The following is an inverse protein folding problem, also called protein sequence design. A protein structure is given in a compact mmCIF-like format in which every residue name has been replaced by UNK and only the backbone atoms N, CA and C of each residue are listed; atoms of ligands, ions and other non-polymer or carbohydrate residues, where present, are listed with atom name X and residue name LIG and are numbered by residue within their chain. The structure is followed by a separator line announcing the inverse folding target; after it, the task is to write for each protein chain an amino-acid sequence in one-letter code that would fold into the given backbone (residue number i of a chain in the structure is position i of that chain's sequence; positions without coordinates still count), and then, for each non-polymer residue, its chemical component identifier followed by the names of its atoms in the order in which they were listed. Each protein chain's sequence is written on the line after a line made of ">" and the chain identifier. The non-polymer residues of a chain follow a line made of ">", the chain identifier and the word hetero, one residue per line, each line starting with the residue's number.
data_IF_603343374778
#
_entry.id   IF_603343374778
#
_cell.length_a   1.000
_cell.length_b   1.000
_cell.length_c   1.000
_cell.angle_alpha   90.00
_cell.angle_beta   90.00
_cell.angle_gamma   90.00
#
_symmetry.space_group_name_H-M   'P 1'
#
loop_
_entity.id
_entity.type
_entity.pdbx_description
1 polymer ?
#
# COMPACT_ATOMS: atom_id res chain seq x y z
N UNK A 1 75.81 -15.46 -9.03
CA UNK A 1 74.34 -16.32 -8.62
C UNK A 1 73.05 -14.93 -8.51
N UNK A 2 72.40 -15.37 -9.59
CA UNK A 2 71.60 -14.55 -9.77
C UNK A 2 70.10 -14.65 -8.71
N UNK A 3 69.83 -14.10 -7.75
CA UNK A 3 68.40 -13.78 -7.05
C UNK A 3 67.60 -13.01 -7.64
N UNK A 4 66.47 -14.02 -8.26
CA UNK A 4 65.59 -13.34 -8.85
C UNK A 4 64.34 -13.40 -7.77
N UNK A 5 64.07 -12.07 -7.64
CA UNK A 5 63.12 -11.69 -6.63
C UNK A 5 61.54 -11.57 -7.20
N UNK A 6 60.81 -12.52 -6.97
CA UNK A 6 59.40 -12.65 -6.93
C UNK A 6 58.96 -11.71 -6.62
N UNK A 7 58.32 -10.61 -6.95
CA UNK A 7 57.10 -9.48 -6.50
C UNK A 7 55.87 -10.28 -6.86
N UNK A 8 55.16 -10.65 -5.86
CA UNK A 8 53.60 -11.06 -5.64
C UNK A 8 53.28 -9.87 -5.50
N UNK A 9 52.83 -9.50 -6.66
CA UNK A 9 51.17 -8.50 -6.62
C UNK A 9 50.16 -9.12 -6.17
N UNK A 10 49.81 -8.34 -5.05
CA UNK A 10 48.25 -8.98 -3.62
C UNK A 10 47.54 -7.57 -4.89
N UNK A 11 46.56 -8.70 -5.93
CA UNK A 11 45.51 -7.65 -6.40
C UNK A 11 44.27 -7.74 -5.09
N UNK A 12 44.32 -6.99 -4.47
CA UNK A 12 42.96 -6.66 -3.66
C UNK A 12 41.82 -6.35 -4.43
N UNK A 13 41.10 -7.48 -4.94
CA UNK A 13 39.86 -6.89 -5.61
C UNK A 13 38.72 -6.60 -4.54
N UNK A 14 38.42 -5.05 -4.77
CA UNK A 14 37.73 -4.57 -3.93
C UNK A 14 36.18 -5.11 -4.67
N UNK A 15 35.53 -5.92 -4.26
CA UNK A 15 34.37 -6.51 -4.71
C UNK A 15 33.33 -5.23 -3.78
N UNK A 16 32.76 -4.32 -4.67
CA UNK A 16 31.82 -3.38 -4.51
C UNK A 16 30.75 -3.96 -4.01
N UNK A 17 29.98 -3.91 -2.61
CA UNK A 17 28.56 -4.70 -3.09
C UNK A 17 27.61 -3.69 -3.54
N UNK A 18 27.48 -3.93 -4.40
CA UNK A 18 26.22 -2.99 -5.04
C UNK A 18 25.03 -2.99 -3.77
N UNK A 19 25.00 -2.33 -3.21
CA UNK A 19 23.72 -1.54 -2.34
C UNK A 19 22.92 -1.32 -3.11
N UNK A 20 21.49 -2.60 -3.29
CA UNK A 20 20.68 -2.64 -3.89
C UNK A 20 19.67 -1.27 -3.63
N UNK A 21 19.40 -0.53 -4.44
CA UNK A 21 18.27 1.03 -4.15
C UNK A 21 16.92 0.47 -3.82
N UNK A 22 16.74 0.69 -2.44
CA UNK A 22 15.52 0.45 -2.16
C UNK A 22 14.46 1.19 -3.16
N UNK A 23 13.74 -0.09 -3.23
CA UNK A 23 11.98 0.35 -4.01
C UNK A 23 11.56 1.47 -3.77
N UNK A 24 11.29 2.53 -4.76
CA UNK A 24 10.23 3.81 -4.32
C UNK A 24 9.27 3.37 -3.91
N UNK A 25 8.62 4.02 -2.65
CA UNK A 25 7.22 4.16 -1.98
C UNK A 25 6.32 4.28 -3.37
N UNK A 26 5.00 3.68 -3.11
CA UNK A 26 4.30 3.92 -4.34
C UNK A 26 3.48 4.92 -4.17
N UNK A 27 3.16 5.93 -5.01
CA UNK A 27 1.88 6.77 -5.27
C UNK A 27 0.57 6.26 -5.02
N UNK A 28 -0.39 6.46 -4.51
CA UNK A 28 -1.63 5.96 -4.23
C UNK A 28 -2.52 6.64 -5.41
N UNK A 29 -3.44 5.93 -6.12
CA UNK A 29 -4.25 5.97 -7.04
C UNK A 29 -5.45 7.37 -6.66
N UNK A 30 -5.59 8.45 -7.04
CA UNK A 30 -6.29 9.00 -6.97
C UNK A 30 -7.50 8.49 -7.02
N UNK A 31 -8.55 8.46 -6.08
CA UNK A 31 -10.00 7.57 -6.12
C UNK A 31 -10.96 9.23 -6.74
N UNK A 32 -11.45 9.28 -7.98
CA UNK A 32 -12.31 10.11 -8.22
C UNK A 32 -14.06 9.70 -8.65
N UNK A 33 -15.06 10.21 -7.75
CA UNK A 33 -16.22 10.33 -7.85
C UNK A 33 -16.94 10.95 -9.98
N UNK A 34 -17.32 10.30 -10.22
CA UNK A 34 -18.11 11.53 -11.44
C UNK A 34 -18.39 12.56 -11.26
N UNK A 35 -18.57 13.47 -12.17
CA UNK A 35 -19.47 14.81 -11.87
C UNK A 35 -20.92 14.79 -11.02
N UNK A 36 -20.64 14.89 -10.23
CA UNK A 36 -22.61 14.88 -9.28
C UNK A 36 -22.63 13.77 -8.98
N UNK A 37 -21.85 13.21 -8.77
CA UNK A 37 -21.84 11.25 -8.38
C UNK A 37 -21.40 11.26 -7.00
N UNK A 38 -21.95 10.86 -5.91
CA UNK A 38 -21.24 10.10 -4.61
C UNK A 38 -21.08 8.52 -4.77
N UNK A 39 -20.75 7.92 -5.73
CA UNK A 39 -20.20 6.83 -5.76
C UNK A 39 -19.75 6.26 -7.05
N UNK A 40 -19.01 5.63 -6.86
CA UNK A 40 -17.77 4.98 -7.70
C UNK A 40 -17.44 3.91 -7.54
N UNK A 41 -16.79 3.19 -8.43
CA UNK A 41 -16.41 1.84 -8.84
C UNK A 41 -14.89 1.79 -9.31
N UNK A 42 -14.26 0.90 -8.58
CA UNK A 42 -12.34 0.56 -9.49
C UNK A 42 -12.40 -1.06 -9.19
N UNK A 43 -11.56 -1.30 -10.18
CA UNK A 43 -10.87 -2.84 -9.80
C UNK A 43 -9.79 -3.06 -9.83
N UNK A 44 -9.10 -4.28 -9.78
CA UNK A 44 -7.67 -4.16 -10.00
C UNK A 44 -7.56 -5.77 -9.66
N UNK A 45 -6.15 -5.78 -9.36
CA UNK A 45 -6.01 -7.15 -9.00
C UNK A 45 -4.01 -7.05 -8.42
N UNK A 46 -4.36 -7.89 -7.03
CA UNK A 46 -3.01 -7.44 -6.27
C UNK A 46 -2.08 -9.16 -6.32
N UNK A 47 -1.34 -8.69 -5.97
CA UNK A 47 -0.49 -10.09 -5.99
C UNK A 47 -0.38 -10.02 -4.41
N UNK A 48 0.01 -11.37 -4.13
CA UNK A 48 0.60 -12.33 -3.09
C UNK A 48 1.51 -11.14 -2.35
N UNK A 49 1.20 -10.54 -0.93
CA UNK A 49 2.33 -10.02 -0.38
C UNK A 49 2.20 -8.63 -0.81
N UNK A 50 2.25 -8.44 -2.00
CA UNK A 50 1.45 -6.73 -2.41
C UNK A 50 0.41 -5.96 -1.81
N UNK A 51 0.48 -4.48 -2.18
CA UNK A 51 -0.96 -4.01 -2.05
C UNK A 51 -1.15 -2.88 -2.84
N UNK A 52 -2.63 -2.56 -3.08
CA UNK A 52 -2.79 -1.80 -4.02
C UNK A 52 -3.24 -0.59 -3.16
N UNK A 53 -2.94 1.14 -3.51
CA UNK A 53 -3.27 2.31 -2.82
C UNK A 53 -4.18 3.14 -3.60
N UNK A 54 -5.11 3.28 -2.51
CA UNK A 54 -5.93 4.77 -3.36
C UNK A 54 -6.00 5.70 -2.19
N UNK A 55 -6.18 6.77 -2.80
CA UNK A 55 -6.20 8.34 -1.55
C UNK A 55 -7.73 8.97 -2.19
N UNK A 56 -8.33 9.22 -1.41
CA UNK A 56 -9.71 9.12 -1.43
C UNK A 56 -9.55 10.83 -0.38
N UNK A 57 -10.48 12.12 -1.10
CA UNK A 57 -10.21 13.29 -0.47
C UNK A 57 -11.92 13.65 -0.07
N UNK A 58 -12.22 13.45 1.28
CA UNK A 58 -13.28 13.73 2.16
C UNK A 58 -13.17 14.79 3.17
N UNK A 59 -14.45 15.01 3.08
CA UNK A 59 -14.89 16.32 4.39
C UNK A 59 -15.16 15.16 5.89
N UNK A 60 -14.77 16.18 7.05
CA UNK A 60 -15.14 15.43 8.19
C UNK A 60 -16.92 15.72 8.25
N UNK A 61 -17.59 14.39 8.89
CA UNK A 61 -18.84 14.44 8.68
C UNK A 61 -19.49 13.69 7.94
N UNK A 62 -18.95 13.68 6.58
CA UNK A 62 -19.52 12.83 5.66
C UNK A 62 -19.52 11.18 6.00
N UNK A 63 -20.50 10.66 5.15
CA UNK A 63 -20.62 9.04 5.62
C UNK A 63 -19.79 8.42 4.18
N UNK A 64 -18.63 7.59 4.82
CA UNK A 64 -17.86 7.04 3.77
C UNK A 64 -18.66 5.72 3.74
N UNK A 65 -19.00 4.86 3.32
CA UNK A 65 -18.83 3.23 2.98
C UNK A 65 -18.32 2.67 1.62
N UNK A 66 -17.47 2.10 1.91
CA UNK A 66 -16.73 1.10 1.09
C UNK A 66 -16.91 -0.40 0.91
N UNK A 67 -16.81 -0.88 -0.17
CA UNK A 67 -17.38 -2.69 0.12
C UNK A 67 -16.53 -3.21 -1.11
N UNK A 68 -15.93 -4.13 -0.94
CA UNK A 68 -14.83 -5.19 -1.73
C UNK A 68 -15.41 -6.32 -2.28
N UNK A 69 -15.32 -6.98 -3.43
CA UNK A 69 -15.57 -7.96 -3.54
C UNK A 69 -14.55 -9.06 -4.66
N UNK A 70 -14.73 -9.91 -4.30
CA UNK A 70 -13.28 -11.13 -5.32
C UNK A 70 -13.90 -12.14 -5.08
N UNK A 71 -14.00 -12.79 -6.26
CA UNK A 71 -14.27 -13.99 -6.75
C UNK A 71 -13.89 -15.04 -5.94
N UNK A 72 -12.95 -14.96 -5.33
CA UNK A 72 -12.26 -16.28 -4.29
C UNK A 72 -12.53 -15.73 -2.78
N UNK A 73 -13.02 -14.64 -2.32
CA UNK A 73 -13.41 -13.89 -1.21
C UNK A 73 -12.00 -13.57 -0.03
N UNK A 74 -10.81 -13.19 -1.08
CA UNK A 74 -9.53 -13.53 -0.88
C UNK A 74 -8.71 -11.80 -0.84
N UNK A 75 -10.14 -10.59 -1.07
CA UNK A 75 -9.44 -9.19 -0.87
C UNK A 75 -9.99 -8.69 0.10
N UNK A 76 -9.30 -7.75 0.94
CA UNK A 76 -9.24 -7.18 2.05
C UNK A 76 -8.58 -5.60 2.18
N UNK A 77 -9.67 -4.70 2.79
CA UNK A 77 -8.92 -3.63 2.68
C UNK A 77 -8.74 -2.83 4.08
N UNK A 78 -7.66 -1.79 4.57
CA UNK A 78 -8.02 -0.85 5.53
C UNK A 78 -7.88 0.27 5.14
N UNK A 79 -8.43 1.23 6.12
CA UNK A 79 -8.75 2.82 5.97
C UNK A 79 -8.02 3.25 6.94
N UNK A 80 -6.83 4.15 6.21
CA UNK A 80 -6.20 5.03 7.23
C UNK A 80 -6.77 6.98 7.12
N UNK A 81 -6.79 6.97 8.47
CA UNK A 81 -7.20 8.69 8.47
C UNK A 81 -6.12 9.69 7.90
N UNK A 82 -6.17 10.84 7.31
CA UNK A 82 -5.31 11.91 6.78
C UNK A 82 -3.92 12.09 7.67
N UNK A 83 -2.79 12.59 7.31
CA UNK A 83 -1.94 11.96 7.60
C UNK A 83 -0.85 11.21 7.61
N UNK A 84 -1.22 9.76 7.54
CA UNK A 84 -0.70 8.71 7.29
C UNK A 84 0.39 8.67 6.47
N UNK A 85 1.63 8.30 6.92
CA UNK A 85 2.81 7.74 6.33
C UNK A 85 2.95 6.89 5.46
N UNK A 86 3.76 6.53 4.34
CA UNK A 86 3.49 5.37 3.28
C UNK A 86 5.10 4.99 3.97
N UNK A 87 5.92 4.07 4.10
CA UNK A 87 7.12 3.73 4.17
C UNK A 87 7.50 2.14 3.78
N UNK A 88 8.57 1.69 3.80
CA UNK A 88 9.11 0.72 3.84
C UNK A 88 9.42 0.10 5.21
N UNK A 89 9.78 -0.98 5.42
CA UNK A 89 10.31 -1.49 7.10
C UNK A 89 11.81 -2.12 6.40
N UNK A 90 12.37 -2.84 6.93
CA UNK A 90 13.96 -2.81 6.90
C UNK A 90 13.84 -4.34 5.97
N UNK A 91 12.72 -5.40 5.71
CA UNK A 91 12.57 -6.02 4.67
C UNK A 91 11.76 -5.48 3.54
N UNK A 92 11.40 -4.39 3.28
CA UNK A 92 11.18 -3.59 2.09
C UNK A 92 9.87 -3.83 2.18
N UNK A 93 8.79 -4.38 2.93
CA UNK A 93 7.50 -4.51 3.55
C UNK A 93 6.80 -3.15 3.18
N UNK A 94 5.72 -2.61 2.40
CA UNK A 94 5.22 -1.41 2.78
C UNK A 94 4.58 -1.50 4.15
N UNK A 95 4.85 -0.25 4.69
CA UNK A 95 4.64 -0.05 6.09
C UNK A 95 3.83 1.56 5.80
N UNK A 96 2.65 1.25 7.23
CA UNK A 96 1.80 2.56 6.64
C UNK A 96 1.75 2.72 8.30
N UNK A 97 1.94 4.25 8.28
CA UNK A 97 2.30 4.52 9.96
C UNK A 97 0.82 6.06 10.26
N UNK A 98 0.34 5.95 10.94
CA UNK A 98 -1.05 6.76 10.89
C UNK A 98 -2.25 5.94 11.83
N UNK A 99 -3.37 6.62 12.21
CA UNK A 99 -4.48 6.16 12.80
C UNK A 99 -5.44 5.11 11.61
N UNK A 100 -5.76 3.96 11.26
CA UNK A 100 -6.81 3.17 11.02
C UNK A 100 -7.91 3.89 11.39
N UNK A 101 -9.33 3.64 10.45
CA UNK A 101 -10.70 4.05 11.27
C UNK A 101 -10.99 2.29 11.81
N UNK A 102 -11.00 2.77 12.67
CA UNK A 102 -11.96 1.52 13.66
C UNK A 102 -12.53 0.62 12.71
N UNK A 103 -12.72 -1.03 13.18
CA UNK A 103 -12.80 -1.87 12.41
C UNK A 103 -12.92 -2.03 10.80
N UNK A 104 -11.14 -1.11 10.80
CA UNK A 104 -10.48 -0.84 9.15
C UNK A 104 -9.39 -1.43 9.50
N UNK A 105 -8.49 -1.53 10.64
CA UNK A 105 -7.01 -1.92 10.88
C UNK A 105 -6.33 -3.07 10.05
N UNK A 106 -4.99 -3.65 10.24
CA UNK A 106 -4.39 -4.26 9.90
C UNK A 106 -5.03 -5.45 10.69
N UNK A 107 -5.41 -6.26 10.07
CA UNK A 107 -5.80 -7.79 10.57
C UNK A 107 -7.12 -7.67 10.84
N UNK A 108 -8.13 -6.85 10.31
CA UNK A 108 -9.90 -6.86 10.72
C UNK A 108 -9.74 -7.90 9.36
N UNK A 109 -9.79 -7.84 8.61
CA UNK A 109 -9.78 -8.65 7.38
C UNK A 109 -10.84 -7.84 6.79
N UNK A 110 -11.46 -6.29 6.64
CA UNK A 110 -12.34 -5.82 6.52
C UNK A 110 -12.90 -5.61 5.04
N UNK A 111 -14.25 -6.55 4.46
CA UNK A 111 -14.35 -6.33 3.38
C UNK A 111 -15.49 -5.45 2.84
N UNK A 112 -16.11 -4.73 4.05
CA UNK A 112 -17.53 -3.82 4.20
C UNK A 112 -17.02 -2.76 5.39
N UNK A 113 -16.84 -1.34 5.04
CA UNK A 113 -17.01 -0.44 5.68
C UNK A 113 -17.99 0.61 5.26
N UNK A 114 -18.53 0.68 6.52
CA UNK A 114 -19.71 2.06 6.59
C UNK A 114 -19.08 2.82 8.19
N UNK A 115 -19.15 4.26 8.07
CA UNK A 115 -19.11 5.10 9.31
C UNK A 115 -19.12 6.62 8.73
N UNK A 116 -18.78 7.41 9.70
CA UNK A 116 -18.98 8.80 9.59
C UNK A 116 -17.51 9.35 10.05
N UNK A 117 -17.32 9.88 8.87
CA UNK A 117 -15.15 10.56 8.77
C UNK A 117 -14.92 11.50 9.97
N UNK A 118 -13.89 11.19 10.56
CA UNK A 118 -13.69 12.30 11.92
C UNK A 118 -13.03 13.37 11.42
N UNK A 119 -12.30 13.38 10.18
CA UNK A 119 -11.61 14.69 9.65
C UNK A 119 -11.72 15.12 8.30
N UNK A 120 -11.70 16.09 7.85
CA UNK A 120 -11.31 16.97 6.63
C UNK A 120 -9.86 16.49 5.97
N UNK A 121 -9.73 15.60 4.91
CA UNK A 121 -8.27 15.51 4.45
C UNK A 121 -8.23 14.26 3.34
N UNK A 122 -7.47 14.13 2.98
CA UNK A 122 -7.02 12.83 2.23
C UNK A 122 -7.10 11.51 2.68
N UNK A 123 -7.98 10.83 2.85
CA UNK A 123 -7.97 8.89 3.58
C UNK A 123 -6.61 8.08 2.54
N UNK A 124 -6.65 7.45 3.22
CA UNK A 124 -5.60 6.19 2.44
C UNK A 124 -6.60 4.92 2.80
N UNK A 125 -6.97 4.30 1.37
CA UNK A 125 -7.56 2.49 1.34
C UNK A 125 -6.10 1.92 0.51
N UNK A 126 -6.13 0.91 1.93
CA UNK A 126 -4.81 -0.15 1.26
C UNK A 126 -5.63 -1.74 1.62
N UNK A 127 -5.86 -1.77 -0.17
CA UNK A 127 -6.57 -3.08 -0.65
C UNK A 127 -4.82 -4.14 -0.68
N UNK A 128 -5.33 -5.15 0.30
CA UNK A 128 -4.23 -6.51 0.16
C UNK A 128 -5.26 -7.61 -0.01
N UNK A 129 -4.38 -9.17 -0.13
CA UNK A 129 -4.99 -10.38 -0.63
C UNK A 129 -4.80 -10.81 1.09
N UNK A 130 -5.35 -11.95 1.21
CA UNK A 130 -5.98 -13.14 2.42
C UNK A 130 -5.17 -13.80 2.07
N UNK A 131 -4.72 -14.57 0.70
CA UNK A 131 -4.17 -16.12 0.28
C UNK A 131 -4.55 -15.60 -1.23
N UNK A 132 -2.83 -15.90 -1.60
CA UNK A 132 -2.95 -15.90 -3.26
C UNK A 132 -2.80 -14.40 -3.60
N UNK A 133 -3.05 -14.62 -4.74
CA UNK A 133 -3.59 -13.38 -5.87
C UNK A 133 -4.98 -12.96 -5.71
N UNK A 134 -5.22 -11.74 -5.88
CA UNK A 134 -7.07 -11.45 -5.50
C UNK A 134 -7.23 -10.24 -6.61
N UNK A 135 -8.59 -10.72 -7.47
CA UNK A 135 -8.68 -9.95 -8.56
C UNK A 135 -9.95 -9.15 -7.55
N UNK A 136 -10.16 -7.98 -7.66
CA UNK A 136 -11.48 -7.46 -7.07
C UNK A 136 -11.83 -6.21 -7.48
N UNK A 137 -13.32 -6.20 -6.95
CA UNK A 137 -13.74 -4.90 -6.95
C UNK A 137 -14.09 -4.19 -6.05
N UNK A 138 -14.23 -2.88 -6.19
CA UNK A 138 -13.98 -1.88 -4.94
C UNK A 138 -15.15 -0.97 -4.99
N UNK A 139 -16.48 -0.56 -4.78
CA UNK A 139 -17.26 -0.09 -4.49
C UNK A 139 -17.05 1.19 -3.29
N UNK A 140 -17.07 2.32 -3.94
CA UNK A 140 -16.97 3.78 -2.51
C UNK A 140 -18.31 4.75 -3.08
N UNK A 141 -18.81 4.79 -1.48
CA UNK A 141 -19.85 6.02 -1.07
C UNK A 141 -19.63 7.21 -0.50
N UNK A 142 -19.72 7.84 -0.86
CA UNK A 142 -19.69 9.02 0.37
C UNK A 142 -20.76 10.28 0.34
N UNK A 143 -21.08 10.69 1.17
CA UNK A 143 -22.70 11.06 1.61
C UNK A 143 -22.17 12.33 2.63
#
# INVERSE_FOLDING_TARGET
>A
MRVMAFVLVLLLGAAAAAAGAAEPVPTPKMFFFATGSTRGSTGGHVLRGARDLYSLKATAGQVLTVTITAPDDNAVFQIYEPGTQIGRDADGLLQFTGKALSHADDGDDTTRWSGRLPQTGTYLIVIGSTRGNARYSMDVKIE
#
